data_IF_833670561173
#
_entry.id   IF_833670561173
#
_cell.length_a   1.000
_cell.length_b   1.000
_cell.length_c   1.000
_cell.angle_alpha   90.00
_cell.angle_beta   90.00
_cell.angle_gamma   90.00
#
_symmetry.space_group_name_H-M   'P 1'
#
loop_
_entity.id
_entity.type
_entity.pdbx_description
1 polymer ?
#
# COMPACT_ATOMS: atom_id res chain seq x y z
N UNK A 1 33.09 7.00 -8.28
CA UNK A 1 32.36 8.50 -8.29
C UNK A 1 30.95 7.30 -7.92
N UNK A 2 30.26 7.18 -7.12
CA UNK A 2 29.15 6.60 -7.03
C UNK A 2 28.14 7.78 -7.12
N UNK A 3 27.36 6.90 -8.20
CA UNK A 3 26.25 8.63 -8.57
C UNK A 3 25.34 8.41 -6.89
N UNK A 4 24.75 9.52 -6.91
CA UNK A 4 23.34 9.67 -5.37
C UNK A 4 22.17 8.21 -6.14
N UNK A 5 22.03 7.67 -4.87
CA UNK A 5 20.89 7.13 -4.81
C UNK A 5 19.55 7.71 -4.66
N UNK A 6 19.50 8.54 -5.63
CA UNK A 6 18.48 9.86 -5.89
C UNK A 6 17.33 10.06 -6.98
N UNK A 7 17.85 8.70 -7.67
CA UNK A 7 16.31 8.34 -8.84
C UNK A 7 15.65 7.25 -7.72
N UNK A 8 14.67 8.48 -7.18
CA UNK A 8 13.66 8.21 -6.30
C UNK A 8 12.42 7.70 -7.46
N UNK A 9 12.34 6.57 -7.94
CA UNK A 9 11.90 6.06 -8.71
C UNK A 9 10.61 6.54 -9.09
N UNK A 10 9.83 7.49 -9.74
CA UNK A 10 8.71 8.00 -9.52
C UNK A 10 7.72 6.60 -10.59
N UNK A 11 7.31 6.06 -9.59
CA UNK A 11 6.23 4.92 -10.03
C UNK A 11 4.71 5.53 -9.52
N UNK A 12 4.06 4.83 -11.18
CA UNK A 12 2.80 5.56 -11.62
C UNK A 12 1.75 4.51 -11.02
N UNK A 13 0.74 4.72 -10.79
CA UNK A 13 -0.43 4.07 -10.23
C UNK A 13 -0.81 2.64 -11.29
N UNK A 14 -0.26 2.69 -12.52
CA UNK A 14 -0.36 1.75 -13.15
C UNK A 14 0.49 0.99 -13.16
N UNK A 15 2.17 0.92 -12.82
CA UNK A 15 3.22 0.17 -12.49
C UNK A 15 2.89 -0.79 -11.09
N UNK A 16 2.38 0.44 -10.45
CA UNK A 16 1.92 -0.27 -8.87
C UNK A 16 0.44 -1.84 -9.18
N UNK A 17 -0.47 -1.34 -9.97
CA UNK A 17 -0.98 -2.33 -9.99
C UNK A 17 -0.36 -3.84 -10.77
N UNK A 18 0.01 -2.68 -11.87
CA UNK A 18 0.87 -4.32 -12.89
C UNK A 18 1.41 -5.21 -11.71
N UNK A 19 2.10 -4.40 -10.79
CA UNK A 19 3.10 -5.65 -9.55
C UNK A 19 2.16 -5.74 -8.66
N UNK A 20 1.05 -5.70 -8.08
CA UNK A 20 -0.24 -6.32 -7.50
C UNK A 20 -0.64 -7.12 -8.36
N UNK A 21 -0.39 -7.11 -9.54
CA UNK A 21 -1.33 -8.19 -10.66
C UNK A 21 -0.56 -9.30 -10.67
N UNK A 22 1.19 -9.02 -10.60
CA UNK A 22 1.85 -9.76 -11.19
C UNK A 22 2.37 -10.44 -9.53
N UNK A 23 2.10 -10.40 -8.40
CA UNK A 23 1.70 -10.67 -7.10
C UNK A 23 0.46 -11.99 -6.80
N UNK A 24 -0.69 -11.51 -7.13
CA UNK A 24 -1.51 -12.29 -7.29
C UNK A 24 -1.75 -13.53 -8.76
N UNK A 25 -1.06 -13.61 -9.46
CA UNK A 25 -0.99 -14.48 -10.44
C UNK A 25 -0.87 -15.72 -10.02
N UNK A 26 0.29 -15.92 -9.18
CA UNK A 26 0.15 -17.57 -8.30
C UNK A 26 -1.37 -17.99 -7.80
N UNK A 27 -1.56 -17.40 -7.17
CA UNK A 27 -3.11 -17.33 -6.23
C UNK A 27 -4.33 -18.02 -7.75
N UNK A 28 -3.97 -16.67 -8.48
CA UNK A 28 -5.43 -16.84 -9.39
C UNK A 28 -4.88 -18.57 -10.32
N UNK A 29 -3.49 -18.79 -10.48
CA UNK A 29 -3.35 -19.93 -11.42
C UNK A 29 -3.88 -21.04 -10.90
N UNK A 30 -3.82 -21.18 -9.02
CA UNK A 30 -3.98 -22.19 -7.81
C UNK A 30 -5.64 -22.75 -8.51
N UNK A 31 -6.36 -21.07 -8.53
CA UNK A 31 -7.69 -21.42 -8.84
C UNK A 31 -8.32 -21.61 -10.14
N UNK A 32 -7.38 -21.54 -11.30
CA UNK A 32 -8.24 -21.83 -12.31
C UNK A 32 -7.84 -23.07 -12.87
N UNK A 33 -6.54 -23.54 -12.34
CA UNK A 33 -5.30 -25.07 -12.99
C UNK A 33 -5.45 -26.00 -12.14
N UNK A 34 -5.67 -25.78 -10.62
CA UNK A 34 -5.38 -26.62 -9.59
C UNK A 34 -7.12 -27.50 -9.18
N UNK A 35 -8.12 -26.22 -8.89
CA UNK A 35 -9.34 -25.82 -8.53
C UNK A 35 -8.85 -26.68 -6.71
N UNK A 36 -7.84 -26.34 -6.38
CA UNK A 36 -7.36 -26.12 -5.30
C UNK A 36 -6.92 -25.18 -4.53
N UNK A 37 -7.08 -24.62 -3.52
CA UNK A 37 -6.08 -23.15 -3.09
C UNK A 37 -5.61 -23.73 -1.89
N UNK A 38 -3.87 -23.40 -1.79
CA UNK A 38 -3.46 -23.43 -1.32
C UNK A 38 -2.65 -22.28 0.07
N UNK A 39 -1.93 -22.37 0.79
CA UNK A 39 -1.37 -21.24 2.05
C UNK A 39 -0.07 -20.50 1.04
N UNK A 40 0.47 -20.53 -0.11
CA UNK A 40 1.55 -20.32 -0.49
C UNK A 40 1.45 -18.83 -0.89
N UNK A 41 0.30 -18.24 -1.37
CA UNK A 41 0.14 -16.80 -1.49
C UNK A 41 -0.01 -16.11 -0.33
N UNK A 42 0.28 -16.49 0.65
CA UNK A 42 0.31 -15.78 2.24
C UNK A 42 0.95 -14.35 1.94
N UNK A 43 2.25 -14.32 1.47
CA UNK A 43 3.33 -13.40 1.13
C UNK A 43 2.87 -12.53 0.14
N UNK A 44 2.37 -12.92 -0.80
CA UNK A 44 2.12 -12.17 -1.93
C UNK A 44 0.82 -11.27 -1.78
N UNK A 45 -0.48 -11.93 -0.81
CA UNK A 45 -1.15 -11.22 0.04
C UNK A 45 -1.04 -10.47 1.07
N UNK A 46 -0.03 -10.19 1.74
CA UNK A 46 0.93 -9.39 2.42
C UNK A 46 1.13 -8.02 1.37
N UNK A 47 2.11 -8.45 1.06
CA UNK A 47 2.65 -7.39 -0.19
C UNK A 47 1.56 -6.94 -1.03
N UNK A 48 0.75 -7.33 -1.55
CA UNK A 48 0.06 -6.54 -2.71
C UNK A 48 -1.10 -5.95 -1.88
N UNK A 49 -1.41 -6.41 -0.26
CA UNK A 49 -2.46 -5.49 0.41
C UNK A 49 -1.72 -4.14 0.86
N UNK A 50 -0.12 -4.39 0.88
CA UNK A 50 0.57 -2.98 1.28
C UNK A 50 0.87 -2.41 0.45
N UNK A 51 1.28 -2.69 -0.93
CA UNK A 51 1.23 -1.45 -1.49
C UNK A 51 -0.26 -1.09 -2.42
N UNK A 52 -1.50 -1.99 -2.04
CA UNK A 52 -2.65 -0.98 -2.35
C UNK A 52 -2.65 -0.05 -1.23
N UNK A 53 -2.50 -0.36 -0.19
CA UNK A 53 -3.09 0.22 1.60
C UNK A 53 -1.90 1.71 1.02
N UNK A 54 -1.12 1.91 0.56
CA UNK A 54 -0.09 2.84 0.21
C UNK A 54 -0.11 3.62 -0.86
N UNK A 55 -0.78 2.85 -1.90
CA UNK A 55 -1.29 3.36 -3.26
C UNK A 55 -2.76 4.88 -2.58
N UNK A 56 -3.24 3.87 -1.69
CA UNK A 56 -4.93 4.75 -1.42
C UNK A 56 -4.30 5.75 -0.18
N UNK A 57 -4.05 5.55 1.25
CA UNK A 57 -3.05 6.01 2.19
C UNK A 57 -2.22 7.47 1.76
N UNK A 58 -1.40 6.91 1.21
CA UNK A 58 0.04 7.70 1.09
C UNK A 58 0.18 8.36 0.00
N UNK A 59 -0.07 7.70 -1.53
CA UNK A 59 0.18 8.24 -2.60
C UNK A 59 -1.29 9.14 -3.33
N UNK A 60 -2.70 8.70 -2.71
CA UNK A 60 -3.37 9.34 -3.32
C UNK A 60 -4.05 9.28 -4.10
N UNK A 61 -4.11 7.71 -4.76
CA UNK A 61 -4.04 7.01 -6.09
C UNK A 61 -5.70 6.76 -6.08
N UNK A 62 -6.73 6.87 -4.64
CA UNK A 62 -7.55 6.90 -5.31
C UNK A 62 -8.93 7.57 -5.20
N UNK A 63 -9.56 7.19 -6.26
CA UNK A 63 -10.67 8.34 -7.08
C UNK A 63 -12.00 8.45 -6.13
N UNK A 64 -12.36 7.73 -5.54
CA UNK A 64 -13.34 8.39 -4.42
C UNK A 64 -12.85 9.37 -3.25
N UNK A 65 -11.18 8.77 -2.73
CA UNK A 65 -11.01 9.58 -1.56
C UNK A 65 -9.66 10.60 -2.39
N UNK A 66 -9.98 11.16 -3.19
CA UNK A 66 -9.09 11.98 -3.83
C UNK A 66 -7.62 11.83 -4.11
N UNK A 67 -7.00 13.00 -3.80
CA UNK A 67 -5.40 13.52 -3.72
C UNK A 67 -5.14 13.80 -2.50
N UNK A 68 -5.47 12.51 -1.60
CA UNK A 68 -5.06 12.69 -0.17
C UNK A 68 -4.15 12.21 0.81
N UNK A 69 -3.72 12.18 1.37
CA UNK A 69 -2.64 11.89 2.34
C UNK A 69 -3.48 11.08 3.35
N UNK A 70 -3.98 10.01 4.32
CA UNK A 70 -4.61 9.37 5.29
C UNK A 70 -3.59 9.01 6.14
N UNK A 71 -3.76 8.82 7.80
CA UNK A 71 -2.61 8.41 8.58
C UNK A 71 -1.23 9.22 8.99
N UNK A 72 -0.99 10.19 8.60
CA UNK A 72 -0.35 10.82 8.33
C UNK A 72 -0.09 11.53 9.94
N UNK A 73 0.13 10.87 11.39
CA UNK A 73 0.64 11.11 12.22
C UNK A 73 2.19 11.10 12.91
N UNK A 74 2.96 11.07 11.56
CA UNK A 74 4.69 11.31 11.89
C UNK A 74 4.96 12.38 12.20
N UNK A 75 3.90 13.66 12.41
CA UNK A 75 4.66 15.02 12.87
C UNK A 75 5.46 14.77 14.28
N UNK A 76 6.76 15.25 14.15
CA UNK A 76 7.99 15.22 15.13
C UNK A 76 6.77 14.98 16.42
N UNK A 77 7.83 14.43 17.08
CA UNK A 77 7.55 14.31 18.62
C UNK A 77 8.45 15.29 19.02
N UNK A 78 7.87 16.41 18.91
CA UNK A 78 8.29 18.22 19.69
C UNK A 78 7.71 17.90 21.46
N UNK A 79 8.76 18.19 21.90
CA UNK A 79 9.11 17.38 23.25
C UNK A 79 7.71 18.42 24.04
N UNK A 80 7.13 17.58 24.83
CA UNK A 80 5.85 17.92 25.63
C UNK A 80 4.70 18.67 25.00
N UNK A 81 3.68 17.79 24.63
CA UNK A 81 1.97 17.39 24.50
C UNK A 81 1.62 15.89 24.58
N UNK A 82 0.94 15.66 25.34
CA UNK A 82 0.23 14.69 25.70
C UNK A 82 -0.16 13.66 24.90
N UNK A 83 -0.46 12.41 24.97
CA UNK A 83 -0.88 11.36 23.97
C UNK A 83 -2.28 11.37 23.79
N UNK A 84 -2.38 11.30 22.30
CA UNK A 84 -3.66 11.38 21.47
C UNK A 84 -3.91 11.03 19.67
N UNK A 85 -3.45 9.78 19.79
CA UNK A 85 -3.21 8.94 19.01
C UNK A 85 -5.00 9.55 17.62
N UNK A 86 -4.98 10.66 17.23
CA UNK A 86 -5.98 11.32 16.35
C UNK A 86 -5.95 10.70 15.14
N UNK A 87 -7.03 9.18 14.89
CA UNK A 87 -6.85 8.85 13.16
C UNK A 87 -7.45 10.07 12.54
N UNK A 88 -6.66 10.49 11.91
CA UNK A 88 -7.30 11.53 9.98
C UNK A 88 -8.76 10.76 9.41
N UNK A 89 -9.50 9.80 9.82
CA UNK A 89 -9.98 9.35 9.24
C UNK A 89 -11.64 9.33 9.98
N UNK A 90 -12.81 8.83 9.50
CA UNK A 90 -13.63 8.72 10.28
C UNK A 90 -14.04 7.42 10.05
N UNK A 91 -15.12 6.55 11.08
CA UNK A 91 -15.15 4.65 10.80
C UNK A 91 -15.38 4.44 9.23
N UNK A 92 -15.82 5.00 8.92
CA UNK A 92 -16.42 5.09 7.50
C UNK A 92 -15.57 4.75 6.42
N UNK A 93 -14.20 4.68 6.74
CA UNK A 93 -12.98 4.71 6.05
C UNK A 93 -12.11 3.54 6.13
N UNK A 94 -12.59 2.88 7.53
CA UNK A 94 -11.47 2.15 7.78
C UNK A 94 -11.55 0.65 7.22
#
# INVERSE_FOLDING_TARGET
IMLPKEDRMIVTKQELLDKVTGLLGGRVAEELFIGEIGTGAYSDFQQATRIVRAMIMEYGMSDKLGPMQFGSSQGQVFLGRDIGHEQNYSDSIA
#
